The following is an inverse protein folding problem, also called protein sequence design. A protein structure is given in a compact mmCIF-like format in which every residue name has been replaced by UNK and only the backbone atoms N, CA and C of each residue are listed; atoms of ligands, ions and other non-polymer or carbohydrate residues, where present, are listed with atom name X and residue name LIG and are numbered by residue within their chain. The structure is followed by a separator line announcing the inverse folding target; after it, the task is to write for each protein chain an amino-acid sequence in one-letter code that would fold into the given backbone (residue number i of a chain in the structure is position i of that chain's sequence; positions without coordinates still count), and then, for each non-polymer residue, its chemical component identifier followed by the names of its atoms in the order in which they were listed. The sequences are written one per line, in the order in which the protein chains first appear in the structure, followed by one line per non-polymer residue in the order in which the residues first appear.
data_IF_624077202366
#
_entry.id   IF_624077202366
#
_cell.length_a   1.000
_cell.length_b   1.000
_cell.length_c   1.000
_cell.angle_alpha   90.00
_cell.angle_beta   90.00
_cell.angle_gamma   90.00
#
_symmetry.space_group_name_H-M   'P 1'
#
loop_
_entity.id
_entity.type
_entity.pdbx_description
1 polymer ?
#
# COMPACT_ATOMS: atom_id res chain seq x y z
N UNK A 1 -17.76 -11.74 1.62
CA UNK A 1 -18.14 -11.24 2.77
C UNK A 1 -17.94 -9.53 2.19
N UNK A 2 -17.68 -9.01 0.74
CA UNK A 2 -17.25 -8.00 0.29
C UNK A 2 -18.91 -7.22 -0.37
N UNK A 3 -19.58 -7.94 -0.39
CA UNK A 3 -20.96 -7.26 -1.64
C UNK A 3 -21.43 -6.19 -0.30
N UNK A 4 -21.73 -6.59 0.95
CA UNK A 4 -22.70 -6.19 1.53
C UNK A 4 -22.07 -4.58 1.64
N UNK A 5 -21.46 -4.26 2.25
CA UNK A 5 -20.69 -3.11 2.63
C UNK A 5 -20.96 -1.84 2.23
N UNK A 6 -20.79 -2.12 0.14
CA UNK A 6 -21.28 -1.34 -0.54
C UNK A 6 -22.35 -0.20 -0.56
N UNK A 7 -23.23 -0.58 -0.15
CA UNK A 7 -24.50 -0.04 0.33
C UNK A 7 -24.46 0.96 1.62
N UNK A 8 -23.38 0.40 2.67
CA UNK A 8 -23.79 1.48 3.79
C UNK A 8 -22.93 2.80 3.61
N UNK A 9 -23.29 3.51 4.19
CA UNK A 9 -22.73 4.94 4.24
C UNK A 9 -22.44 5.44 5.86
N UNK A 10 -21.05 6.02 5.81
CA UNK A 10 -20.83 6.85 6.78
C UNK A 10 -21.74 7.90 6.72
N UNK A 11 -22.20 8.45 8.27
CA UNK A 11 -22.70 9.61 9.00
C UNK A 11 -22.09 10.11 10.11
N UNK A 12 -21.17 11.43 9.58
CA UNK A 12 -21.29 12.51 10.97
C UNK A 12 -22.40 13.26 11.57
N UNK A 13 -22.17 13.27 12.84
CA UNK A 13 -23.48 14.49 13.32
C UNK A 13 -22.73 14.77 14.28
N UNK A 14 -22.91 16.54 14.17
CA UNK A 14 -22.58 17.58 15.70
C UNK A 14 -23.44 17.75 16.08
N UNK A 15 -23.42 17.67 17.30
CA UNK A 15 -24.94 18.09 18.75
C UNK A 15 -24.43 19.63 18.70
N UNK A 16 -25.50 20.25 19.06
CA UNK A 16 -25.17 21.66 19.60
C UNK A 16 -24.77 21.98 20.47
N UNK A 17 -25.20 21.17 21.40
CA UNK A 17 -24.02 20.79 22.97
C UNK A 17 -22.79 19.93 22.61
N UNK A 18 -22.61 19.58 21.90
CA UNK A 18 -20.67 19.54 21.46
C UNK A 18 -20.12 17.69 21.76
N UNK A 19 -21.35 17.17 21.27
CA UNK A 19 -21.43 15.73 21.44
C UNK A 19 -21.19 15.72 19.86
N UNK A 20 -20.01 14.75 19.42
CA UNK A 20 -19.79 14.42 17.70
C UNK A 20 -19.76 12.68 18.18
N UNK A 21 -20.62 12.29 17.30
CA UNK A 21 -21.09 10.88 16.98
C UNK A 21 -20.66 10.93 15.62
N UNK A 22 -20.39 9.44 15.19
CA UNK A 22 -20.19 8.88 13.68
C UNK A 22 -20.59 7.60 13.11
N UNK A 23 -21.53 7.50 12.73
CA UNK A 23 -22.30 5.98 12.08
C UNK A 23 -21.87 5.72 10.81
N UNK A 24 -21.79 3.73 11.03
CA UNK A 24 -21.94 3.14 9.58
C UNK A 24 -23.19 2.36 9.84
N UNK A 25 -23.77 2.88 8.42
CA UNK A 25 -24.57 2.60 8.47
C UNK A 25 -25.92 2.87 9.67
N UNK A 26 -26.43 1.97 10.85
CA UNK A 26 -26.99 2.64 11.48
C UNK A 26 -26.45 2.28 12.74
N UNK A 27 -25.58 1.44 13.03
CA UNK A 27 -24.43 1.66 14.32
C UNK A 27 -23.50 2.69 14.60
N UNK A 28 -23.48 3.05 15.32
CA UNK A 28 -22.06 3.85 16.03
C UNK A 28 -20.74 3.08 15.51
N UNK A 29 -19.69 4.15 14.94
CA UNK A 29 -18.91 3.67 14.03
C UNK A 29 -17.65 3.66 15.57
N UNK A 30 -17.09 2.15 15.88
CA UNK A 30 -16.50 1.78 17.04
C UNK A 30 -15.17 2.90 17.08
N UNK A 31 -14.94 3.47 18.02
CA UNK A 31 -13.23 4.29 17.84
C UNK A 31 -12.14 3.39 17.97
N UNK A 32 -12.20 2.67 17.96
CA UNK A 32 -10.60 1.80 17.59
C UNK A 32 -9.88 2.11 18.87
N UNK A 33 -9.50 2.14 19.81
CA UNK A 33 -8.83 2.59 20.57
C UNK A 33 -8.11 1.68 21.49
N UNK A 34 -8.96 0.40 21.41
CA UNK A 34 -7.69 -0.48 21.33
C UNK A 34 -6.73 -1.17 20.41
N UNK A 35 -6.66 -0.40 19.00
CA UNK A 35 -5.87 -0.56 18.08
C UNK A 35 -5.10 0.64 17.57
N UNK A 36 -6.01 2.02 17.83
CA UNK A 36 -5.34 3.14 17.45
C UNK A 36 -5.64 4.04 18.42
N UNK A 37 -4.91 4.81 19.63
CA UNK A 37 -5.34 5.25 20.83
C UNK A 37 -4.54 6.87 20.29
N UNK A 38 -5.06 7.32 19.54
CA UNK A 38 -4.28 8.48 19.14
C UNK A 38 -4.94 9.67 19.82
N UNK A 39 -6.45 9.30 20.37
CA UNK A 39 -7.44 10.56 20.31
C UNK A 39 -7.95 9.58 21.96
N UNK A 40 -7.97 10.65 22.89
CA UNK A 40 -8.73 9.96 24.00
C UNK A 40 -10.54 10.54 24.19
N UNK A 41 -10.57 11.69 22.90
CA UNK A 41 -11.88 12.55 23.25
C UNK A 41 -13.03 12.38 21.84
N UNK A 42 -12.99 11.02 21.59
CA UNK A 42 -14.25 10.62 20.48
C UNK A 42 -13.83 11.01 18.94
N UNK A 43 -14.50 11.72 17.87
CA UNK A 43 -14.63 11.38 16.53
C UNK A 43 -14.51 13.00 16.91
N UNK A 44 -13.56 13.68 15.96
CA UNK A 44 -13.89 15.03 15.16
C UNK A 44 -13.62 15.09 13.96
N UNK A 45 -14.07 16.74 12.96
CA UNK A 45 -13.89 16.35 11.40
C UNK A 45 -13.85 17.59 11.11
N UNK A 46 -13.05 18.46 10.02
CA UNK A 46 -12.88 19.48 9.90
C UNK A 46 -11.51 20.18 9.71
N UNK A 47 -10.65 19.64 10.25
CA UNK A 47 -9.18 20.01 11.02
C UNK A 47 -8.34 18.45 11.64
N UNK A 48 -7.32 18.82 11.20
CA UNK A 48 -6.33 17.62 11.55
C UNK A 48 -5.89 16.94 13.06
N UNK A 49 -7.18 17.25 13.88
CA UNK A 49 -6.63 16.81 15.37
C UNK A 49 -6.24 15.70 15.46
N UNK A 50 -6.38 15.24 17.06
CA UNK A 50 -6.09 13.55 16.92
C UNK A 50 -7.04 12.88 17.30
N UNK A 51 -8.24 13.96 17.36
CA UNK A 51 -9.83 13.09 17.14
C UNK A 51 -10.15 12.85 15.87
N UNK A 52 -9.98 13.59 14.88
CA UNK A 52 -9.76 13.38 13.11
C UNK A 52 -9.10 12.34 12.48
N UNK A 53 -7.42 12.42 13.25
CA UNK A 53 -7.01 11.05 12.30
C UNK A 53 -7.75 9.87 13.50
N UNK A 54 -8.41 9.91 14.49
CA UNK A 54 -8.86 8.93 14.88
C UNK A 54 -10.08 7.98 14.08
N UNK A 55 -10.97 9.20 14.08
CA UNK A 55 -11.71 9.33 12.68
C UNK A 55 -11.26 8.58 11.45
N UNK A 56 -10.61 8.99 11.30
CA UNK A 56 -9.82 8.87 9.83
C UNK A 56 -9.38 7.35 9.82
N UNK A 57 -8.47 6.82 10.79
CA UNK A 57 -8.27 5.45 10.91
C UNK A 57 -9.61 4.73 10.80
N UNK A 58 -10.42 5.08 11.52
CA UNK A 58 -11.69 3.91 12.43
C UNK A 58 -12.95 3.74 11.16
N UNK A 59 -12.89 4.69 9.83
CA UNK A 59 -13.26 5.03 8.97
C UNK A 59 -12.62 3.88 7.66
N UNK A 60 -11.04 4.43 7.70
CA UNK A 60 -10.62 3.30 6.99
C UNK A 60 -10.74 1.65 7.62
N UNK A 61 -10.57 1.28 8.75
CA UNK A 61 -10.50 0.12 9.35
C UNK A 61 -11.91 -0.33 9.49
N UNK A 62 -12.66 0.01 9.05
CA UNK A 62 -14.02 -0.33 8.98
C UNK A 62 -14.42 -1.29 7.03
N UNK A 63 -13.71 -0.61 6.75
CA UNK A 63 -13.87 -0.64 5.58
C UNK A 63 -12.30 -2.03 4.62
N UNK A 64 -11.43 -1.83 4.82
CA UNK A 64 -10.22 -2.81 4.97
C UNK A 64 -9.88 -2.83 6.06
N UNK A 65 -8.52 -3.26 6.13
CA UNK A 65 -7.74 -3.89 6.98
C UNK A 65 -6.95 -3.02 8.22
N UNK A 66 -6.24 -3.84 9.44
CA UNK A 66 -5.99 -2.62 10.20
C UNK A 66 -4.27 -1.97 9.63
N UNK A 67 -3.69 -2.51 8.94
CA UNK A 67 -2.20 -2.27 8.30
C UNK A 67 -2.66 -1.08 7.42
N UNK A 68 -3.21 -1.22 6.19
CA UNK A 68 -3.77 -0.03 5.43
C UNK A 68 -4.44 1.07 5.63
N UNK A 69 -4.92 0.82 7.13
CA UNK A 69 -5.58 1.85 7.65
C UNK A 69 -4.81 2.68 8.63
N UNK A 70 -3.86 1.92 9.02
CA UNK A 70 -2.57 2.71 9.41
C UNK A 70 -1.79 3.67 8.86
N UNK A 71 -1.13 2.52 7.59
CA UNK A 71 -0.38 3.49 6.49
C UNK A 71 -1.37 4.38 5.67
N UNK A 72 -2.16 4.75 5.57
CA UNK A 72 -3.49 5.74 4.88
C UNK A 72 -4.19 7.02 5.97
N UNK A 73 -4.58 6.68 7.13
CA UNK A 73 -4.85 7.27 8.21
C UNK A 73 -4.53 9.01 8.06
N UNK A 74 -3.03 9.22 7.65
CA UNK A 74 -2.69 10.36 7.97
C UNK A 74 -2.84 11.38 6.48
N UNK A 75 -2.75 10.35 5.38
CA UNK A 75 -3.29 11.10 4.07
C UNK A 75 -4.64 11.27 3.70
N UNK A 76 -5.25 10.30 4.33
CA UNK A 76 -7.19 10.08 4.28
C UNK A 76 -7.71 11.27 5.14
N UNK A 77 -6.86 11.82 6.28
CA UNK A 77 -7.01 12.77 7.20
C UNK A 77 -6.66 13.93 6.75
N UNK A 78 -5.95 14.57 5.38
CA UNK A 78 -5.92 15.70 4.80
C UNK A 78 -6.47 15.88 3.72
N UNK A 79 -6.99 14.70 2.86
CA UNK A 79 -7.16 14.59 2.01
C UNK A 79 -9.10 14.44 2.04
N UNK A 80 -9.27 14.20 2.74
CA UNK A 80 -10.98 14.16 2.92
C UNK A 80 -11.22 14.34 4.57
N UNK A 81 -11.08 14.12 5.49
CA UNK A 81 -11.85 14.18 7.06
C UNK A 81 -11.81 15.67 7.45
N UNK A 82 -10.45 16.59 6.85
CA UNK A 82 -10.18 17.98 7.30
C UNK A 82 -10.91 18.56 6.64
N UNK A 83 -11.66 18.41 4.90
CA UNK A 83 -12.25 18.89 4.42
C UNK A 83 -13.95 19.02 4.57
N UNK A 84 -14.56 18.02 5.73
CA UNK A 84 -15.27 18.16 6.22
C UNK A 84 -15.86 19.16 7.14
N UNK A 85 -16.06 20.14 6.26
CA UNK A 85 -16.98 21.24 7.06
C UNK A 85 -17.85 21.64 7.31
N UNK A 86 -19.19 20.59 7.01
CA UNK A 86 -20.25 20.56 7.42
C UNK A 86 -20.39 20.07 8.87
N UNK A 87 -21.69 20.33 9.78
CA UNK A 87 -22.23 20.18 10.60
C UNK A 87 -22.44 18.60 10.86
N UNK A 88 -23.40 18.07 9.29
CA UNK A 88 -23.88 16.60 9.12
C UNK A 88 -22.78 16.91 7.91
N UNK A 89 -22.73 14.84 7.63
CA UNK A 89 -22.05 14.52 6.45
C UNK A 89 -22.45 13.28 6.07
N UNK A 90 -22.53 13.24 5.20
CA UNK A 90 -22.58 11.72 4.55
C UNK A 90 -21.56 11.13 3.20
N UNK A 91 -21.07 10.24 3.69
CA UNK A 91 -20.02 9.18 2.92
C UNK A 91 -20.72 8.26 2.03
N UNK A 92 -20.41 7.27 1.00
CA UNK A 92 -20.30 6.12 0.48
C UNK A 92 -19.06 5.53 1.29
N UNK A 93 -19.60 4.16 1.17
CA UNK A 93 -18.32 3.30 1.27
C UNK A 93 -17.43 3.04 0.00
N UNK A 94 -18.46 3.40 -1.08
CA UNK A 94 -17.18 3.20 -2.72
C UNK A 94 -16.76 4.73 -2.39
N UNK A 95 -16.93 5.59 -2.57
CA UNK A 95 -16.31 6.80 -2.12
C UNK A 95 -14.50 6.66 -1.55
N UNK A 96 -15.19 6.21 -0.59
CA UNK A 96 -13.11 5.63 0.16
C UNK A 96 -13.38 4.35 0.26
N UNK A 97 -13.16 3.88 -0.21
CA UNK A 97 -12.94 2.29 -1.22
C UNK A 97 -12.12 3.20 -2.86
N UNK A 98 -12.55 4.13 -3.24
CA UNK A 98 -12.31 4.03 -4.62
C UNK A 98 -10.79 5.36 -4.23
N UNK A 99 -11.10 6.07 -3.05
CA UNK A 99 -9.87 6.72 -2.78
C UNK A 99 -9.00 6.04 -2.15
N UNK A 100 -8.76 4.65 -1.54
CA UNK A 100 -7.84 4.07 -1.11
C UNK A 100 -7.42 3.05 -2.54
N UNK A 101 -8.35 3.08 -3.76
CA UNK A 101 -7.89 2.32 -4.48
C UNK A 101 -6.99 3.19 -5.59
N UNK A 102 -7.25 4.45 -5.21
CA UNK A 102 -6.52 5.68 -6.44
C UNK A 102 -4.89 5.86 -5.68
N UNK A 103 -5.10 5.80 -4.12
CA UNK A 103 -3.88 6.05 -3.50
C UNK A 103 -2.86 4.62 -3.43
N UNK A 104 -3.41 3.46 -3.46
CA UNK A 104 -2.59 2.27 -3.69
C UNK A 104 -2.15 2.17 -4.85
N UNK A 105 -3.08 2.59 -6.17
CA UNK A 105 -2.05 2.83 -7.06
C UNK A 105 -1.15 3.68 -7.15
N UNK A 106 -1.45 4.58 -6.70
CA UNK A 106 -0.33 5.54 -6.54
C UNK A 106 1.29 5.64 -5.63
N UNK A 107 0.35 4.52 -4.69
CA UNK A 107 1.94 3.96 -4.16
C UNK A 107 2.68 2.77 -4.61
N UNK A 108 2.29 2.21 -5.60
CA UNK A 108 2.72 1.28 -6.20
C UNK A 108 3.64 2.02 -7.66
N UNK A 109 2.76 2.88 -7.98
CA UNK A 109 3.86 3.72 -8.73
C UNK A 109 4.59 4.79 -8.23
N UNK A 110 4.79 5.09 -7.34
CA UNK A 110 6.08 6.11 -6.39
C UNK A 110 6.85 4.91 -5.83
N UNK A 111 6.75 3.53 -5.57
CA UNK A 111 7.44 2.55 -5.24
C UNK A 111 8.43 2.15 -6.26
N UNK A 112 7.65 2.35 -7.39
CA UNK A 112 8.19 1.84 -9.33
C UNK A 112 9.36 2.98 -9.22
N UNK A 113 8.84 4.35 -8.89
CA UNK A 113 10.20 5.47 -9.02
C UNK A 113 11.44 5.10 -8.22
N UNK A 114 12.37 5.58 -8.51
CA UNK A 114 13.97 4.99 -7.78
C UNK A 114 13.80 5.97 -6.83
N UNK A 115 13.53 5.70 -5.37
CA UNK A 115 14.13 6.60 -4.48
C UNK A 115 15.23 7.23 -4.87
N UNK A 116 15.15 8.65 -4.54
CA UNK A 116 15.78 9.52 -4.37
C UNK A 116 16.26 9.30 -2.91
N UNK A 117 17.49 8.66 -2.02
CA UNK A 117 18.10 8.71 -1.32
C UNK A 117 19.01 9.61 -1.89
N UNK A 118 19.14 10.15 -0.14
CA UNK A 118 19.71 11.32 0.41
C UNK A 118 21.52 10.42 -0.20
N UNK A 119 22.20 10.63 -0.94
CA UNK A 119 23.67 11.08 -1.32
C UNK A 119 24.81 10.69 0.04
N UNK A 120 25.03 9.23 0.80
CA UNK A 120 26.15 9.42 1.51
C UNK A 120 26.68 8.43 0.33
N UNK A 121 27.63 9.15 -0.30
CA UNK A 121 28.82 9.02 -1.14
C UNK A 121 29.24 7.36 -0.41
N UNK A 122 29.57 6.32 -0.64
CA UNK A 122 30.60 5.23 -0.49
C UNK A 122 30.78 4.97 -1.75
N UNK A 123 31.30 5.25 -2.43
CA UNK A 123 32.22 4.65 -4.12
C UNK A 123 32.76 3.59 -3.58
N UNK A 124 31.68 2.79 -4.05
CA UNK A 124 31.91 1.06 -4.77
C UNK A 124 32.14 1.16 -6.29
N UNK A 125 32.85 -0.01 -6.82
CA UNK A 125 33.78 0.37 -7.87
C UNK A 125 32.54 -0.58 -8.82
N UNK A 126 32.61 0.55 -9.96
CA UNK A 126 31.90 0.36 -10.88
C UNK A 126 31.43 -1.50 -11.78
N UNK A 127 30.72 -1.71 -10.54
CA UNK A 127 30.29 -3.43 -10.75
C UNK A 127 28.64 -3.21 -12.47
N UNK A 128 28.86 -4.70 -12.62
CA UNK A 128 28.10 -4.49 -14.00
C UNK A 128 26.55 -4.84 -13.54
N UNK A 129 26.11 -3.75 -13.90
CA UNK A 129 24.66 -3.94 -13.68
C UNK A 129 23.52 -5.19 -14.19
N UNK A 130 24.10 -6.24 -15.20
CA UNK A 130 23.61 -6.97 -15.33
C UNK A 130 24.13 -8.22 -14.01
N UNK A 131 25.28 -8.48 -14.25
CA UNK A 131 26.09 -9.14 -13.14
C UNK A 131 25.33 -9.10 -11.39
N UNK A 132 24.93 -7.64 -11.11
CA UNK A 132 23.99 -7.53 -9.81
C UNK A 132 22.79 -8.13 -10.00
N UNK A 133 22.13 -7.94 -10.77
CA UNK A 133 20.61 -8.48 -11.29
C UNK A 133 20.99 -10.22 -11.28
N UNK A 134 22.21 -10.42 -12.04
CA UNK A 134 21.90 -11.78 -12.11
C UNK A 134 22.60 -12.53 -10.68
N UNK A 135 23.29 -11.45 -10.12
CA UNK A 135 23.72 -12.00 -8.34
C UNK A 135 22.31 -12.01 -7.82
N UNK A 136 21.26 -11.11 -7.63
CA UNK A 136 20.48 -10.97 -6.69
C UNK A 136 19.27 -12.06 -7.10
N UNK A 137 18.71 -12.15 -8.34
CA UNK A 137 18.33 -13.51 -8.42
C UNK A 137 18.81 -14.92 -8.61
N UNK A 138 19.98 -15.12 -8.23
CA UNK A 138 20.95 -15.86 -7.76
C UNK A 138 20.94 -16.98 -9.46
N UNK A 139 20.51 -16.37 -10.59
CA UNK A 139 20.92 -16.91 -11.98
C UNK A 139 21.89 -16.62 -12.95
N UNK A 140 22.39 -17.25 -13.86
CA UNK A 140 23.32 -17.03 -14.71
C UNK A 140 22.94 -16.33 -15.73
N UNK A 141 23.61 -15.66 -16.62
CA UNK A 141 23.04 -14.65 -17.61
C UNK A 141 22.21 -15.58 -18.88
N UNK A 142 22.49 -16.51 -19.17
CA UNK A 142 22.10 -17.40 -19.73
C UNK A 142 20.75 -18.03 -19.01
N UNK A 143 20.59 -18.13 -18.14
CA UNK A 143 19.57 -18.34 -17.32
C UNK A 143 18.54 -16.95 -17.98
N UNK A 144 18.78 -15.72 -17.56
CA UNK A 144 18.14 -14.55 -17.92
C UNK A 144 17.60 -14.42 -19.29
N UNK A 145 18.65 -14.53 -20.38
CA UNK A 145 18.44 -14.44 -21.41
C UNK A 145 17.17 -15.58 -21.76
N UNK A 146 17.01 -16.96 -21.21
CA UNK A 146 15.67 -17.65 -21.48
C UNK A 146 14.71 -17.18 -20.56
N UNK A 147 14.95 -16.65 -19.79
CA UNK A 147 13.47 -15.84 -18.95
C UNK A 147 13.11 -15.15 -20.01
N UNK A 148 13.92 -14.17 -20.57
CA UNK A 148 13.65 -12.84 -21.07
C UNK A 148 13.06 -13.12 -22.88
N UNK A 149 13.26 -14.56 -23.56
CA UNK A 149 13.28 -14.39 -24.31
C UNK A 149 13.61 -14.28 -25.49
N UNK A 150 15.20 -13.82 -24.97
CA UNK A 150 16.31 -12.77 -25.99
C UNK A 150 17.58 -13.70 -25.83
N UNK A 151 18.54 -13.79 -27.08
CA UNK A 151 19.49 -14.18 -27.51
C UNK A 151 20.68 -14.60 -26.03
N UNK A 152 21.50 -14.91 -25.87
CA UNK A 152 21.93 -14.95 -25.01
C UNK A 152 23.57 -13.84 -25.29
N UNK A 153 23.99 -13.68 -26.35
CA UNK A 153 24.65 -12.70 -26.95
C UNK A 153 23.97 -10.79 -26.75
N UNK A 154 22.52 -10.64 -26.42
CA UNK A 154 21.79 -9.61 -26.41
C UNK A 154 22.44 -9.47 -24.89
N UNK A 155 21.77 -10.51 -24.33
CA UNK A 155 22.25 -9.77 -22.48
C UNK A 155 23.81 -9.95 -21.92
N UNK A 156 24.37 -10.86 -22.71
CA UNK A 156 25.84 -10.28 -22.75
C UNK A 156 26.16 -9.06 -23.29
N UNK A 157 25.55 -8.51 -24.26
CA UNK A 157 26.31 -7.08 -24.89
C UNK A 157 25.83 -6.10 -23.69
N UNK A 158 24.71 -5.95 -23.17
CA UNK A 158 24.15 -5.37 -22.10
C UNK A 158 25.27 -5.33 -21.36
N UNK A 159 25.38 -6.97 -20.33
CA UNK A 159 26.37 -6.66 -19.78
C UNK A 159 27.98 -5.74 -19.93
N UNK A 160 28.71 -6.09 -20.93
CA UNK A 160 29.78 -5.38 -21.73
C UNK A 160 29.78 -4.12 -21.81
N UNK A 161 28.07 -3.48 -22.50
CA UNK A 161 27.69 -2.17 -22.74
C UNK A 161 27.89 -1.54 -21.39
N UNK A 162 27.05 -2.41 -20.14
CA UNK A 162 26.61 -2.04 -18.89
C UNK A 162 25.30 -0.88 -18.97
N UNK A 163 24.58 -1.47 -19.77
CA UNK A 163 23.52 -0.49 -20.44
C UNK A 163 22.41 -1.94 -20.36
N UNK A 164 20.86 -1.84 -20.48
CA UNK A 164 20.40 -2.42 -20.16
C UNK A 164 18.83 -1.86 -21.26
N UNK A 165 18.24 -1.88 -22.20
CA UNK A 165 17.11 -1.44 -23.12
C UNK A 165 16.10 -1.12 -22.08
N UNK A 166 15.40 0.06 -22.08
CA UNK A 166 13.77 0.42 -21.49
C UNK A 166 12.96 -1.36 -21.41
N UNK A 167 12.80 -1.53 -22.13
CA UNK A 167 12.02 -3.02 -22.39
C UNK A 167 12.37 -3.69 -21.68
N UNK A 168 14.06 -4.29 -21.69
CA UNK A 168 14.60 -5.30 -20.56
C UNK A 168 14.40 -5.11 -19.70
N UNK A 169 14.49 -3.45 -19.08
CA UNK A 169 14.35 -3.39 -17.63
C UNK A 169 13.42 -3.87 -16.47
N UNK A 170 12.47 -3.38 -17.88
CA UNK A 170 10.48 -3.58 -17.25
C UNK A 170 10.93 -5.14 -17.15
N UNK A 171 11.50 -5.47 -18.04
CA UNK A 171 11.23 -7.32 -17.68
C UNK A 171 11.37 -8.31 -16.83
N UNK A 172 12.70 -7.55 -16.71
CA UNK A 172 13.59 -7.89 -15.55
C UNK A 172 13.25 -7.04 -13.76
N UNK A 173 12.40 -6.07 -13.96
CA UNK A 173 11.51 -5.91 -13.16
C UNK A 173 9.98 -6.72 -12.59
N UNK A 174 9.58 -6.58 -13.72
CA UNK A 174 8.63 -8.14 -13.03
C UNK A 174 8.81 -9.15 -13.42
N UNK A 175 9.67 -10.21 -13.75
CA UNK A 175 10.79 -11.05 -13.53
C UNK A 175 10.79 -10.87 -11.88
N UNK A 176 11.56 -9.76 -11.02
CA UNK A 176 11.96 -10.13 -10.05
C UNK A 176 10.81 -9.91 -8.85
N UNK A 177 10.11 -9.13 -9.31
CA UNK A 177 8.27 -8.96 -8.71
C UNK A 177 7.66 -10.76 -8.31
N UNK A 178 7.32 -11.22 -9.28
CA UNK A 178 7.17 -12.54 -9.72
C UNK A 178 7.72 -13.69 -8.44
N UNK A 179 8.89 -13.55 -8.58
CA UNK A 179 9.96 -14.41 -7.90
C UNK A 179 9.77 -14.08 -6.24
N UNK A 180 9.83 -13.16 -5.78
CA UNK A 180 8.70 -12.42 -4.61
C UNK A 180 7.89 -13.08 -4.18
N UNK A 181 7.03 -12.54 -5.00
CA UNK A 181 5.80 -13.17 -4.89
C UNK A 181 5.30 -14.28 -4.89
N UNK A 182 5.96 -15.30 -5.53
CA UNK A 182 5.99 -16.59 -5.52
C UNK A 182 6.34 -17.44 -3.91
N UNK A 183 7.45 -17.05 -3.77
CA UNK A 183 7.67 -17.21 -2.05
C UNK A 183 7.26 -16.74 -1.17
N UNK A 184 6.14 -15.46 -1.01
CA UNK A 184 5.39 -15.22 -0.46
C UNK A 184 4.42 -16.23 -0.25
N UNK A 185 3.69 -16.39 -1.86
CA UNK A 185 2.63 -17.68 -1.72
C UNK A 185 2.93 -19.31 -1.39
N UNK A 186 4.45 -19.29 -1.52
CA UNK A 186 4.80 -20.85 -1.39
C UNK A 186 5.08 -20.76 0.56
N UNK A 187 5.15 -19.69 1.57
CA UNK A 187 5.22 -19.22 2.81
C UNK A 187 3.82 -19.45 3.01
N UNK A 188 2.88 -19.33 2.52
CA UNK A 188 1.52 -18.99 3.16
C UNK A 188 1.09 -21.23 2.59
N UNK A 189 1.35 -21.69 1.67
CA UNK A 189 1.42 -22.90 0.77
C UNK A 189 2.08 -23.97 2.25
N UNK A 190 3.07 -23.22 3.09
CA UNK A 190 4.03 -24.08 3.77
C UNK A 190 3.13 -24.17 5.17
N UNK A 191 2.80 -22.74 5.58
CA UNK A 191 2.10 -22.07 6.85
C UNK A 191 0.45 -23.71 7.22
N UNK A 192 -0.26 -23.22 5.77
CA UNK A 192 -0.97 -24.24 6.04
C UNK A 192 -1.06 -25.64 6.08
N UNK A 193 -0.14 -26.37 5.64
CA UNK A 193 0.18 -27.52 5.89
C UNK A 193 0.37 -27.96 7.30
N UNK A 194 1.43 -26.92 7.49
CA UNK A 194 1.66 -26.85 8.60
C UNK A 194 0.37 -27.41 10.09
N UNK A 195 -1.01 -26.26 9.16
CA UNK A 195 -1.64 -26.44 10.37
C UNK A 195 -3.11 -27.38 10.09
N UNK A 196 -2.59 -27.83 8.75
CA UNK A 196 -3.59 -29.32 8.54
C UNK A 196 -2.36 -30.78 9.13
N UNK A 197 -1.47 -30.32 9.88
CA UNK A 197 -0.84 -31.49 9.84
C UNK A 197 -0.48 -31.65 11.53
N UNK A 198 -1.48 -30.54 12.13
CA UNK A 198 -2.05 -30.30 13.50
C UNK A 198 -2.81 -30.73 14.20
#
# INVERSE_FOLDING_TARGET
MAITLNNHVFKGHKVLLGNKYVTFGELELPQRYDIYPVSKNGFDWGNTSKSSKQLAYSMLCQVSNKELALSYAERFLIDIIKNLNSRDWVMSTSEVLEWIDKNNEQQVMQKLQPLKQAEKKVKKPKTNIVKEICKELRITQKNLAEILEVPEGTVSSWAVKNEIPRLGKKAIEFYMLNVKNQKIVDSYRSFKELLEAS
#
